data_IF_376446065525
#
_entry.id   IF_376446065525
#
_cell.length_a   1.000
_cell.length_b   1.000
_cell.length_c   1.000
_cell.angle_alpha   90.00
_cell.angle_beta   90.00
_cell.angle_gamma   90.00
#
_symmetry.space_group_name_H-M   'P 1'
#
loop_
_entity.id
_entity.type
_entity.pdbx_description
1 polymer ?
#
# COMPACT_ATOMS: atom_id res chain seq x y z
N UNK A 1 -17.34 4.27 -3.12
CA UNK A 1 -17.88 5.01 -1.77
C UNK A 1 -16.79 6.13 -1.75
N UNK A 2 -15.55 5.93 -1.80
CA UNK A 2 -14.47 7.12 -1.45
C UNK A 2 -14.43 8.14 -2.81
N UNK A 3 -14.71 7.91 -3.68
CA UNK A 3 -15.33 8.89 -5.10
C UNK A 3 -16.24 9.44 -4.51
N UNK A 4 -17.14 9.03 -4.54
CA UNK A 4 -18.79 9.85 -4.07
C UNK A 4 -18.26 11.08 -2.81
N UNK A 5 -17.79 10.38 -2.17
CA UNK A 5 -17.61 10.78 -0.55
C UNK A 5 -16.67 12.08 -1.11
N UNK A 6 -15.30 11.80 -1.82
CA UNK A 6 -14.48 12.62 -2.01
C UNK A 6 -15.11 14.21 -2.57
N UNK A 7 -16.50 13.09 -4.19
CA UNK A 7 -17.07 14.65 -4.64
C UNK A 7 -18.11 15.51 -4.07
N UNK A 8 -18.65 14.61 -3.36
CA UNK A 8 -19.85 15.89 -2.48
C UNK A 8 -18.66 16.61 -1.53
N UNK A 9 -17.69 16.31 -0.69
CA UNK A 9 -17.30 16.82 -0.07
C UNK A 9 -16.35 18.15 -0.62
N UNK A 10 -15.83 18.02 -1.95
CA UNK A 10 -15.17 19.01 -2.71
C UNK A 10 -16.09 20.16 -3.88
N UNK A 11 -17.64 20.03 -3.60
CA UNK A 11 -18.51 20.75 -3.65
C UNK A 11 -19.17 20.14 -5.25
N UNK A 12 -18.71 19.01 -5.69
CA UNK A 12 -19.20 18.55 -7.11
C UNK A 12 -20.73 18.29 -7.24
N UNK A 13 -21.37 18.35 -5.92
CA UNK A 13 -22.79 18.16 -5.97
C UNK A 13 -23.75 16.16 -6.02
N UNK A 14 -24.35 16.20 -5.65
CA UNK A 14 -24.72 14.37 -6.26
C UNK A 14 -24.84 14.17 -7.50
N UNK A 15 -25.17 14.93 -8.79
CA UNK A 15 -25.20 14.62 -9.78
C UNK A 15 -23.59 13.69 -10.56
N UNK A 16 -23.07 14.88 -10.67
CA UNK A 16 -21.34 14.81 -10.59
C UNK A 16 -21.17 13.55 -9.89
N UNK A 17 -21.20 13.80 -8.86
CA UNK A 17 -20.75 12.66 -7.85
C UNK A 17 -20.94 11.18 -8.11
N UNK A 18 -22.80 10.87 -8.53
CA UNK A 18 -23.03 10.08 -9.04
C UNK A 18 -22.30 9.55 -10.20
N UNK A 19 -22.03 10.57 -10.99
CA UNK A 19 -21.45 10.71 -12.68
C UNK A 19 -20.10 9.90 -12.75
N UNK A 20 -19.03 10.17 -11.54
CA UNK A 20 -18.26 9.81 -11.19
C UNK A 20 -17.38 8.11 -10.71
N UNK A 21 -18.76 7.91 -9.87
CA UNK A 21 -18.75 6.64 -9.68
C UNK A 21 -19.42 5.63 -10.56
N UNK A 22 -20.45 5.97 -11.21
CA UNK A 22 -20.73 5.60 -12.77
C UNK A 22 -19.13 5.19 -13.80
N UNK A 23 -18.80 6.18 -13.97
CA UNK A 23 -17.26 6.74 -14.42
C UNK A 23 -16.11 5.41 -13.83
N UNK A 24 -15.78 5.49 -12.72
CA UNK A 24 -15.39 4.46 -12.33
C UNK A 24 -15.56 2.86 -12.43
N UNK A 25 -16.85 2.48 -12.67
CA UNK A 25 -17.66 0.81 -12.90
C UNK A 25 -17.51 0.57 -13.99
N UNK A 26 -17.89 1.80 -15.37
CA UNK A 26 -17.93 1.51 -16.84
C UNK A 26 -16.50 1.42 -16.69
N UNK A 27 -15.11 2.24 -16.59
CA UNK A 27 -13.94 1.90 -16.89
C UNK A 27 -13.55 0.57 -16.09
N UNK A 28 -13.56 0.12 -14.93
CA UNK A 28 -13.38 -0.98 -14.55
C UNK A 28 -13.54 -2.33 -15.01
N UNK A 29 -14.91 -1.99 -15.77
CA UNK A 29 -15.65 -3.26 -16.01
C UNK A 29 -15.02 -3.33 -17.77
N UNK A 30 -14.40 -2.32 -18.60
CA UNK A 30 -13.67 -2.18 -19.54
C UNK A 30 -12.45 -2.65 -19.47
N UNK A 31 -11.60 -2.31 -18.77
CA UNK A 31 -10.21 -3.11 -17.74
C UNK A 31 -10.53 -4.23 -17.88
N UNK A 32 -11.09 -4.32 -17.35
CA UNK A 32 -11.42 -6.17 -16.86
C UNK A 32 -11.58 -6.96 -18.28
N UNK A 33 -12.65 -6.50 -18.90
CA UNK A 33 -12.24 -7.06 -20.80
C UNK A 33 -11.71 -6.59 -21.41
N UNK A 34 -10.75 -5.81 -21.32
CA UNK A 34 -9.22 -5.80 -22.34
C UNK A 34 -8.54 -6.80 -21.85
N UNK A 35 -8.44 -7.26 -21.07
CA UNK A 35 -7.19 -8.37 -20.67
C UNK A 35 -7.85 -9.92 -20.96
N UNK A 36 -8.62 -10.40 -21.34
CA UNK A 36 -9.64 -11.13 -21.64
C UNK A 36 -9.09 -11.93 -23.04
N UNK A 37 -7.73 -13.14 -22.59
CA UNK A 37 -7.08 -13.40 -23.75
C UNK A 37 -5.67 -12.83 -24.04
N UNK A 38 -5.63 -12.26 -23.41
CA UNK A 38 -4.05 -11.84 -22.87
C UNK A 38 -3.26 -11.49 -22.06
N UNK A 39 -1.72 -11.03 -22.03
CA UNK A 39 -1.41 -10.66 -20.31
C UNK A 39 -0.99 -9.73 -19.92
N UNK A 40 -1.32 -9.15 -20.69
CA UNK A 40 -1.35 -6.61 -20.97
C UNK A 40 -1.51 -6.97 -18.96
N UNK A 41 -2.50 -7.30 -18.23
CA UNK A 41 -2.01 -7.37 -17.16
C UNK A 41 -1.06 -7.15 -16.18
N UNK A 42 -0.66 -8.40 -16.47
CA UNK A 42 0.92 -8.44 -15.73
C UNK A 42 2.18 -7.25 -16.02
N UNK A 43 1.66 -6.50 -16.92
CA UNK A 43 2.80 -5.28 -17.25
C UNK A 43 2.01 -3.98 -17.20
N UNK A 44 1.22 -3.94 -16.76
CA UNK A 44 0.62 -2.52 -16.48
C UNK A 44 0.47 -1.81 -15.78
N UNK A 45 1.26 -0.67 -16.25
CA UNK A 45 1.43 0.40 -15.18
C UNK A 45 0.99 2.04 -15.18
N UNK A 46 1.15 2.75 -14.12
CA UNK A 46 0.46 3.77 -14.46
C UNK A 46 2.11 4.65 -14.02
N UNK A 47 2.19 5.47 -15.00
CA UNK A 47 3.62 6.23 -14.90
C UNK A 47 3.65 7.97 -15.87
N UNK A 48 4.20 8.44 -15.61
CA UNK A 48 4.22 9.74 -16.09
C UNK A 48 4.23 9.26 -17.87
N UNK A 49 4.35 9.08 -18.27
CA UNK A 49 4.29 8.57 -20.19
C UNK A 49 3.09 8.04 -20.41
N UNK A 50 2.29 7.09 -19.46
CA UNK A 50 0.83 6.34 -19.57
C UNK A 50 -0.12 7.27 -18.82
N UNK A 51 0.05 8.12 -18.45
CA UNK A 51 -0.85 9.50 -17.68
C UNK A 51 -1.39 10.77 -18.43
N UNK A 52 -2.30 11.40 -17.93
CA UNK A 52 -2.34 12.69 -18.74
C UNK A 52 -2.63 13.41 -17.73
N UNK A 53 -2.99 14.94 -17.67
CA UNK A 53 -3.43 15.45 -16.48
C UNK A 53 -1.80 16.18 -15.58
N UNK A 54 -3.31 16.64 -14.46
CA UNK A 54 -2.27 16.83 -13.05
C UNK A 54 -1.90 15.30 -12.75
N UNK A 55 -2.43 14.42 -12.97
CA UNK A 55 -1.86 12.81 -12.53
C UNK A 55 -0.25 13.19 -13.14
N UNK A 56 -0.09 12.83 -14.72
CA UNK A 56 1.41 13.07 -14.87
C UNK A 56 1.75 14.13 -14.53
N UNK A 57 1.53 15.32 -14.57
CA UNK A 57 2.44 16.46 -13.70
C UNK A 57 2.54 16.24 -12.32
N UNK A 58 2.03 15.25 -11.95
CA UNK A 58 2.48 14.67 -10.65
C UNK A 58 3.81 13.62 -9.92
N UNK A 59 3.51 13.02 -11.36
CA UNK A 59 4.47 12.04 -11.37
C UNK A 59 6.11 12.39 -12.01
N UNK A 60 5.54 12.94 -13.20
CA UNK A 60 6.96 14.01 -13.74
C UNK A 60 7.80 14.87 -12.26
N UNK A 61 6.75 15.30 -11.40
CA UNK A 61 7.46 15.88 -10.45
C UNK A 61 7.50 15.35 -9.02
N UNK A 62 7.39 14.36 -9.09
CA UNK A 62 8.11 13.69 -7.94
C UNK A 62 9.22 12.18 -8.24
N UNK A 63 9.45 12.27 -10.07
CA UNK A 63 10.69 11.71 -9.96
C UNK A 63 11.71 13.03 -10.13
N UNK A 64 11.45 13.72 -10.73
CA UNK A 64 12.37 15.09 -10.56
C UNK A 64 12.93 15.39 -9.27
N UNK A 65 12.06 15.08 -8.05
CA UNK A 65 12.27 15.85 -6.94
C UNK A 65 13.00 14.94 -5.96
N UNK A 66 12.29 13.48 -6.06
CA UNK A 66 12.86 12.74 -4.76
C UNK A 66 14.00 11.86 -5.59
N UNK A 67 14.59 11.17 -4.84
CA UNK A 67 15.64 9.98 -4.72
C UNK A 67 15.72 9.36 -3.73
N UNK A 68 16.83 7.98 -3.56
CA UNK A 68 17.15 7.43 -2.74
C UNK A 68 18.21 8.27 -2.09
N UNK A 69 19.11 8.86 -2.76
CA UNK A 69 20.22 10.10 -2.13
C UNK A 69 19.53 11.05 -1.23
N UNK A 70 18.52 11.73 -1.48
CA UNK A 70 17.92 12.36 -0.43
C UNK A 70 16.66 11.99 0.37
N UNK A 71 16.12 11.02 0.23
CA UNK A 71 15.49 9.95 0.95
C UNK A 71 17.08 9.65 2.64
N UNK A 72 17.70 8.96 2.33
CA UNK A 72 19.25 8.98 3.03
C UNK A 72 19.73 10.07 3.91
N UNK A 73 19.64 11.24 2.78
CA UNK A 73 20.14 12.23 3.82
C UNK A 73 19.21 12.82 4.84
N UNK A 74 17.44 12.72 4.55
CA UNK A 74 16.97 13.16 5.46
C UNK A 74 16.66 12.13 6.26
N UNK A 75 16.90 10.93 6.49
CA UNK A 75 16.52 10.22 7.18
C UNK A 75 17.64 10.01 8.34
N UNK A 76 19.12 9.67 8.04
CA UNK A 76 20.39 9.46 8.27
C UNK A 76 21.27 10.45 8.38
N UNK A 77 22.21 10.44 8.95
CA UNK A 77 23.89 10.56 9.38
C UNK A 77 24.69 9.54 9.52
N UNK A 78 26.12 10.25 9.26
CA UNK A 78 27.06 9.16 9.69
C UNK A 78 27.69 9.55 10.61
N UNK A 79 27.61 8.28 11.48
CA UNK A 79 28.52 8.82 12.90
C UNK A 79 29.36 7.30 13.11
N UNK A 80 30.32 8.24 13.46
CA UNK A 80 31.72 7.25 13.69
C UNK A 80 31.92 6.42 12.64
N UNK A 81 31.89 7.09 11.52
CA UNK A 81 32.00 6.38 10.05
C UNK A 81 31.05 5.09 9.37
N UNK A 82 29.91 4.80 10.78
CA UNK A 82 28.99 4.04 10.24
C UNK A 82 27.55 5.01 10.02
N UNK A 83 26.70 4.54 9.44
CA UNK A 83 25.40 5.02 8.89
C UNK A 83 24.44 4.76 10.29
N UNK A 84 23.93 6.07 10.56
CA UNK A 84 22.77 5.96 12.07
C UNK A 84 21.46 6.94 11.31
N UNK A 85 20.56 5.99 11.72
CA UNK A 85 19.27 7.19 11.60
C UNK A 85 19.19 8.39 12.56
N UNK A 86 19.11 9.61 11.90
CA UNK A 86 18.99 10.66 12.75
C UNK A 86 17.30 10.64 13.39
N UNK A 87 17.41 10.67 14.88
CA UNK A 87 16.31 10.50 16.19
C UNK A 87 15.86 11.58 16.25
N UNK A 88 14.96 12.12 15.72
CA UNK A 88 13.99 13.74 15.92
C UNK A 88 12.60 13.69 15.63
N UNK A 89 12.35 15.05 16.21
CA UNK A 89 10.68 15.38 15.83
C UNK A 89 10.51 15.59 14.38
N UNK A 90 11.73 16.16 13.87
CA UNK A 90 11.72 16.44 12.16
C UNK A 90 10.91 15.12 11.33
N UNK A 91 12.44 14.12 11.92
CA UNK A 91 12.65 12.29 11.08
C UNK A 91 10.94 11.96 11.86
N UNK A 92 10.81 12.05 12.61
CA UNK A 92 9.64 11.45 13.23
C UNK A 92 9.97 10.26 13.71
N UNK A 93 11.13 10.01 14.25
CA UNK A 93 11.77 8.63 14.43
C UNK A 93 12.28 9.24 15.86
N UNK A 94 12.29 7.82 17.03
CA UNK A 94 12.59 7.46 18.32
C UNK A 94 13.83 6.10 18.47
N UNK A 95 14.43 7.02 19.46
CA UNK A 95 15.53 5.93 19.87
C UNK A 95 14.71 4.61 20.51
N UNK A 96 15.58 3.29 20.01
CA UNK A 96 14.78 2.19 20.87
C UNK A 96 15.62 1.53 21.57
N UNK A 97 15.62 0.80 22.66
CA UNK A 97 16.52 0.10 23.71
C UNK A 97 17.35 -0.89 23.26
N UNK A 98 18.83 -0.97 23.35
CA UNK A 98 19.40 -2.20 22.90
C UNK A 98 19.19 -3.72 22.69
N UNK A 99 18.37 -3.82 23.54
CA UNK A 99 17.94 -5.37 23.61
C UNK A 99 16.60 -5.33 22.50
N UNK A 100 15.82 -4.43 22.36
CA UNK A 100 14.71 -4.02 21.54
C UNK A 100 15.92 -4.12 19.92
N UNK A 101 16.35 -3.07 19.24
CA UNK A 101 17.06 -3.03 18.72
C UNK A 101 17.71 -4.70 18.41
N UNK A 102 18.64 -5.08 19.10
CA UNK A 102 19.46 -6.86 18.89
C UNK A 102 18.10 -7.72 18.17
N UNK A 103 16.99 -7.63 18.60
CA UNK A 103 15.95 -8.54 18.59
C UNK A 103 15.33 -8.02 17.24
N UNK A 104 15.39 -7.26 17.08
CA UNK A 104 15.05 -6.67 15.59
C UNK A 104 15.66 -7.46 14.41
N UNK A 105 17.09 -6.63 14.67
CA UNK A 105 18.37 -7.25 13.93
C UNK A 105 18.56 -8.55 14.10
N UNK A 106 18.60 -9.57 15.29
CA UNK A 106 18.12 -11.15 14.54
C UNK A 106 17.57 -11.36 13.76
N UNK A 107 15.94 -10.51 14.11
CA UNK A 107 14.85 -11.06 12.85
C UNK A 107 15.38 -11.06 11.79
N UNK A 108 15.87 -10.21 11.10
CA UNK A 108 16.76 -9.51 9.87
C UNK A 108 17.55 -10.56 9.72
N UNK A 109 17.76 -12.30 10.04
CA UNK A 109 18.87 -13.19 9.22
C UNK A 109 17.92 -13.69 8.02
N UNK A 110 19.13 -14.82 7.51
CA UNK A 110 19.09 -15.27 6.35
C UNK A 110 17.40 -15.97 6.50
N UNK A 111 17.63 -16.77 7.87
CA UNK A 111 16.19 -17.97 8.05
C UNK A 111 14.96 -17.01 8.29
N UNK A 112 14.75 -15.90 9.09
CA UNK A 112 13.98 -15.12 9.37
C UNK A 112 13.19 -14.07 8.23
N UNK A 113 13.41 -13.31 8.41
CA UNK A 113 13.14 -11.96 7.18
C UNK A 113 13.74 -12.91 5.92
N UNK A 114 14.59 -13.33 5.13
CA UNK A 114 15.56 -13.69 4.19
C UNK A 114 14.74 -14.89 3.87
N UNK A 115 14.00 -15.92 4.25
CA UNK A 115 13.38 -16.69 4.18
C UNK A 115 11.46 -16.60 4.00
N UNK A 116 11.23 -15.36 3.78
CA UNK A 116 10.36 -14.74 3.39
C UNK A 116 10.26 -14.00 2.31
N UNK A 117 11.86 -13.62 1.57
CA UNK A 117 11.65 -12.58 0.43
C UNK A 117 11.40 -13.44 -0.76
N UNK A 118 11.37 -12.45 -1.90
CA UNK A 118 10.50 -13.60 -2.79
C UNK A 118 11.97 -14.26 -3.66
N UNK A 119 12.31 -15.41 -4.27
CA UNK A 119 13.19 -15.97 -4.59
C UNK A 119 13.57 -15.32 -6.61
N UNK A 120 12.68 -15.24 -6.93
CA UNK A 120 12.34 -14.85 -8.29
C UNK A 120 11.22 -13.82 -8.20
N UNK A 121 11.44 -12.96 -9.75
CA UNK A 121 11.18 -11.43 -10.09
C UNK A 121 11.21 -10.02 -9.85
N UNK A 122 10.98 -9.08 -10.07
CA UNK A 122 11.56 -7.93 -10.25
C UNK A 122 12.74 -7.68 -8.78
N UNK A 123 13.85 -7.64 -9.72
CA UNK A 123 14.92 -6.95 -8.78
C UNK A 123 15.35 -8.22 -7.55
N UNK A 124 14.34 -9.32 -7.46
CA UNK A 124 15.25 -10.57 -6.80
C UNK A 124 16.08 -10.63 -6.70
N UNK A 125 17.08 -10.93 -5.53
CA UNK A 125 18.47 -11.36 -5.47
C UNK A 125 19.04 -12.53 -4.53
N UNK A 126 19.76 -12.71 -4.41
CA UNK A 126 20.36 -13.86 -4.03
C UNK A 126 20.58 -13.06 -2.22
N UNK A 127 20.12 -14.05 -0.94
CA UNK A 127 21.13 -13.36 0.26
C UNK A 127 21.92 -13.22 0.47
N UNK A 128 22.70 -12.32 0.63
CA UNK A 128 23.91 -11.83 0.84
C UNK A 128 24.06 -10.93 2.34
N UNK A 129 24.70 -11.83 3.38
CA UNK A 129 24.59 -11.29 4.79
C UNK A 129 25.13 -10.10 5.18
N UNK A 130 26.07 -9.12 4.30
CA UNK A 130 26.64 -8.34 4.31
C UNK A 130 25.54 -6.80 3.64
N UNK A 131 24.67 -7.07 2.58
CA UNK A 131 23.71 -6.40 2.18
C UNK A 131 22.68 -6.10 2.84
N UNK A 132 22.47 -7.22 3.81
CA UNK A 132 21.24 -7.16 4.36
C UNK A 132 21.54 -7.08 6.11
N UNK A 133 22.56 -6.60 6.45
CA UNK A 133 23.53 -6.38 7.67
C UNK A 133 22.22 -5.01 8.44
N UNK A 134 22.06 -5.42 9.64
CA UNK A 134 21.15 -4.33 10.17
C UNK A 134 22.31 -3.09 10.91
N UNK A 135 22.30 -1.73 10.46
CA UNK A 135 23.06 -0.78 11.03
C UNK A 135 22.49 -0.28 12.19
N UNK A 136 21.09 0.00 11.61
CA UNK A 136 20.65 0.65 13.13
C UNK A 136 18.85 0.63 12.97
N UNK A 137 18.21 0.72 14.00
CA UNK A 137 17.05 0.68 14.13
C UNK A 137 16.32 1.93 15.03
N UNK A 138 14.76 2.12 14.29
CA UNK A 138 14.31 3.07 15.08
C UNK A 138 13.11 3.42 15.20
N UNK A 139 12.07 3.39 16.19
CA UNK A 139 10.77 3.55 15.76
C UNK A 139 10.14 4.25 15.48
N UNK A 140 9.14 4.74 14.42
CA UNK A 140 8.61 5.17 13.55
C UNK A 140 7.55 5.61 14.25
N UNK A 141 7.29 7.24 15.06
CA UNK A 141 6.04 7.75 15.77
C UNK A 141 5.15 8.83 14.66
N UNK A 142 3.96 8.95 14.88
CA UNK A 142 3.15 10.22 14.33
C UNK A 142 3.01 9.45 12.89
N UNK A 143 2.71 8.25 12.64
CA UNK A 143 1.67 7.49 11.82
C UNK A 143 0.50 8.05 11.97
N UNK A 144 -0.33 7.50 10.69
CA UNK A 144 -1.74 7.82 10.41
C UNK A 144 -2.56 7.38 11.14
N UNK A 145 -3.69 7.46 11.71
CA UNK A 145 -4.86 6.83 12.02
C UNK A 145 -4.61 5.38 11.94
N UNK A 146 -4.07 4.31 11.01
CA UNK A 146 -4.65 3.07 10.97
C UNK A 146 -3.61 2.52 11.73
N UNK A 147 -2.59 3.55 11.82
CA UNK A 147 -0.89 2.95 12.56
C UNK A 147 -1.20 3.44 14.19
N UNK A 148 -2.29 4.15 14.88
CA UNK A 148 -2.44 4.14 16.17
C UNK A 148 -2.24 3.04 17.13
N UNK A 149 -1.45 2.82 18.15
CA UNK A 149 -1.10 1.98 18.89
C UNK A 149 -0.10 0.64 18.67
N UNK A 150 0.23 0.79 17.14
CA UNK A 150 0.76 -0.64 16.24
C UNK A 150 2.25 -0.16 16.14
N UNK A 151 2.97 -1.14 16.72
CA UNK A 151 4.61 -1.13 16.68
C UNK A 151 5.09 -0.73 14.92
N UNK A 152 5.88 0.08 14.90
CA UNK A 152 6.36 0.61 13.53
C UNK A 152 7.72 1.21 13.45
N UNK A 153 8.48 0.28 12.61
CA UNK A 153 9.67 0.50 12.75
C UNK A 153 10.38 0.86 11.71
N UNK A 154 11.38 1.73 11.62
CA UNK A 154 12.82 1.32 10.58
C UNK A 154 13.87 0.92 10.65
N UNK A 155 14.43 0.02 9.89
CA UNK A 155 15.38 -0.76 9.95
C UNK A 155 16.39 -0.14 8.61
N UNK A 156 17.41 0.29 9.31
CA UNK A 156 18.64 0.81 7.94
C UNK A 156 19.69 -0.74 7.87
N UNK A 157 19.47 -1.47 6.75
CA UNK A 157 20.04 -2.07 5.91
C UNK A 157 21.71 -1.33 5.40
N UNK A 158 22.56 -1.98 5.76
CA UNK A 158 23.54 -1.82 4.71
C UNK A 158 23.82 -1.45 3.39
N UNK A 159 23.28 -2.04 2.52
CA UNK A 159 22.77 -2.20 1.69
C UNK A 159 24.16 -2.56 0.45
N UNK A 160 24.52 -1.99 -0.78
CA UNK A 160 25.27 -2.44 -1.58
C UNK A 160 26.75 -1.16 -0.84
N UNK A 161 27.97 -2.12 -1.41
CA UNK A 161 28.98 -1.62 -0.96
C UNK A 161 29.55 -0.62 -2.56
N UNK A 162 28.48 0.19 -2.71
CA UNK A 162 28.97 1.35 -3.69
C UNK A 162 29.49 2.27 -3.24
N UNK A 163 31.01 2.70 -3.83
CA UNK A 163 31.49 4.04 -2.97
C UNK A 163 30.29 4.68 -3.99
N UNK A 164 29.55 5.76 -2.78
CA UNK A 164 29.04 6.90 -3.88
C UNK A 164 29.76 8.02 -4.00
N UNK A 165 30.01 8.06 -5.38
CA UNK A 165 30.56 9.45 -6.42
C UNK A 165 29.27 10.46 -5.60
N UNK A 166 30.05 11.84 -5.35
CA UNK A 166 29.15 12.91 -4.50
C UNK A 166 27.99 12.96 -5.73
N UNK A 167 28.31 12.62 -6.84
CA UNK A 167 27.41 13.08 -8.08
C UNK A 167 26.17 12.37 -8.42
N UNK A 168 26.44 10.84 -7.80
CA UNK A 168 25.73 9.86 -8.41
C UNK A 168 24.60 8.97 -7.29
N UNK A 169 23.83 10.39 -6.74
CA UNK A 169 22.96 10.27 -5.58
C UNK A 169 21.51 8.88 -6.04
N UNK A 170 22.04 8.04 -7.18
CA UNK A 170 20.58 7.21 -7.27
C UNK A 170 20.72 5.88 -7.49
N UNK A 171 22.57 5.86 -7.00
CA UNK A 171 22.50 3.95 -7.13
C UNK A 171 23.41 3.73 -5.92
N UNK A 172 22.94 3.75 -4.79
CA UNK A 172 23.69 2.51 -4.58
C UNK A 172 23.94 3.16 -2.79
N UNK A 173 23.92 1.74 -2.08
CA UNK A 173 24.45 2.06 -0.36
C UNK A 173 23.28 1.87 0.88
N UNK A 174 22.58 2.66 1.61
CA UNK A 174 21.60 1.91 2.60
C UNK A 174 20.41 1.75 2.27
N UNK A 175 19.62 0.78 2.66
CA UNK A 175 18.29 0.81 2.23
C UNK A 175 17.37 1.19 3.55
N UNK A 176 16.46 1.77 3.64
CA UNK A 176 15.53 1.85 4.84
C UNK A 176 14.49 0.90 4.59
N UNK A 177 14.15 0.21 5.81
CA UNK A 177 12.66 -0.60 5.34
C UNK A 177 11.85 -0.11 6.61
N UNK A 178 10.62 -0.06 6.00
CA UNK A 178 9.61 0.18 6.83
C UNK A 178 8.81 -1.36 7.53
N UNK A 179 8.82 -1.34 8.98
CA UNK A 179 8.44 -2.64 9.35
C UNK A 179 7.22 -2.42 10.51
N UNK A 180 6.19 -2.99 10.30
CA UNK A 180 5.08 -2.48 10.78
C UNK A 180 4.29 -3.70 11.19
N UNK A 181 3.97 -4.03 12.59
CA UNK A 181 2.86 -5.00 13.04
C UNK A 181 1.39 -5.12 12.27
N UNK A 182 1.31 -6.41 12.15
CA UNK A 182 0.07 -6.88 11.35
C UNK A 182 -0.72 -7.15 11.82
N UNK A 183 -1.58 -6.70 12.52
CA UNK A 183 -2.93 -7.57 13.54
C UNK A 183 -3.87 -7.94 13.13
N UNK A 184 -4.61 -8.79 13.04
CA UNK A 184 -5.80 -9.09 12.32
C UNK A 184 -6.69 -8.32 11.89
N UNK A 185 -7.27 -8.43 10.64
CA UNK A 185 -7.98 -7.60 10.24
C UNK A 185 -9.18 -6.82 10.69
N UNK A 186 -8.72 -5.53 11.18
CA UNK A 186 -10.62 -5.26 11.78
C UNK A 186 -11.96 -6.17 11.59
N UNK A 187 -12.29 -6.28 10.29
CA UNK A 187 -13.62 -6.64 9.57
C UNK A 187 -13.49 -8.01 10.21
N UNK A 188 -12.35 -9.24 10.64
CA UNK A 188 -12.71 -9.86 11.53
C UNK A 188 -13.01 -9.84 12.64
N UNK A 189 -13.14 -8.91 13.48
CA UNK A 189 -14.11 -9.09 14.71
C UNK A 189 -15.31 -8.72 14.84
N UNK A 190 -15.89 -8.21 13.58
CA UNK A 190 -17.19 -7.96 13.40
C UNK A 190 -18.35 -9.27 12.42
N UNK A 191 -17.65 -9.65 11.11
CA UNK A 191 -17.98 -10.81 10.51
C UNK A 191 -18.08 -12.17 11.04
N UNK A 192 -17.40 -12.19 11.96
CA UNK A 192 -17.32 -13.46 12.64
C UNK A 192 -16.46 -14.52 11.67
N UNK A 193 -16.07 -15.64 12.12
CA UNK A 193 -15.32 -16.61 11.79
C UNK A 193 -16.71 -17.76 11.08
N UNK A 194 -16.31 -18.02 9.94
CA UNK A 194 -17.10 -19.15 9.27
C UNK A 194 -16.44 -20.31 9.92
N UNK A 195 -17.26 -21.34 10.55
CA UNK A 195 -16.42 -22.60 10.57
C UNK A 195 -15.84 -23.61 9.70
N UNK A 196 -14.53 -23.71 9.83
CA UNK A 196 -13.96 -24.57 8.93
C UNK A 196 -13.17 -23.58 7.72
N UNK A 197 -13.18 -21.99 7.89
CA UNK A 197 -11.95 -21.40 7.06
C UNK A 197 -11.16 -21.47 7.55
N UNK A 198 -10.88 -21.06 9.13
CA UNK A 198 -9.67 -20.83 10.04
C UNK A 198 -8.57 -21.78 9.59
N UNK A 199 -8.60 -22.87 9.44
CA UNK A 199 -7.66 -24.24 9.13
C UNK A 199 -6.90 -23.87 7.69
N UNK A 200 -8.23 -23.88 7.02
CA UNK A 200 -7.83 -23.43 5.44
C UNK A 200 -6.77 -22.32 5.35
N UNK A 201 -7.52 -21.52 6.57
CA UNK A 201 -6.28 -19.80 6.00
C UNK A 201 -5.12 -20.20 6.90
N UNK A 202 -5.14 -20.85 7.99
CA UNK A 202 -3.87 -21.00 9.05
C UNK A 202 -3.03 -22.48 7.61
N UNK A 203 -3.41 -22.78 7.00
CA UNK A 203 -2.45 -23.39 6.26
C UNK A 203 -1.77 -22.84 5.37
N UNK A 204 -2.70 -21.30 4.84
CA UNK A 204 -2.00 -20.54 3.84
C UNK A 204 -0.85 -19.93 4.39
N UNK A 205 -1.28 -19.40 5.27
CA UNK A 205 -0.67 -18.01 6.12
C UNK A 205 -0.15 -18.36 7.54
N UNK A 206 1.08 -18.35 8.20
CA UNK A 206 1.80 -18.61 8.88
C UNK A 206 1.18 -17.68 9.97
N UNK A 207 0.69 -16.16 9.40
CA UNK A 207 0.69 -15.02 10.25
C UNK A 207 -0.16 -14.20 9.69
N UNK A 208 -1.05 -13.05 10.26
CA UNK A 208 -1.16 -11.89 9.04
C UNK A 208 0.11 -11.04 8.41
N UNK A 209 0.99 -11.00 8.90
CA UNK A 209 2.13 -10.68 7.88
C UNK A 209 2.39 -10.96 6.47
N UNK A 210 2.64 -12.30 6.80
CA UNK A 210 2.52 -13.23 5.36
C UNK A 210 1.25 -13.06 4.89
N UNK A 211 -0.22 -13.18 5.57
CA UNK A 211 -1.07 -13.02 4.39
C UNK A 211 -1.10 -11.62 3.58
N UNK A 212 -0.37 -10.58 4.25
CA UNK A 212 -0.89 -8.93 3.90
C UNK A 212 0.44 -9.29 2.69
N UNK A 213 1.84 -9.74 2.79
CA UNK A 213 2.62 -9.46 1.89
C UNK A 213 2.59 -10.43 1.00
N UNK A 214 1.91 -11.89 0.86
CA UNK A 214 1.43 -12.37 -0.08
C UNK A 214 -0.02 -11.86 -0.75
N UNK A 215 -1.00 -10.80 -0.13
CA UNK A 215 -2.12 -10.28 -1.11
C UNK A 215 -1.35 -8.80 -1.89
N UNK A 216 -0.33 -8.36 -1.38
CA UNK A 216 0.39 -7.35 -2.01
C UNK A 216 1.35 -7.84 -3.48
N UNK A 217 2.05 -8.74 -3.20
CA UNK A 217 2.55 -9.72 -4.27
C UNK A 217 1.62 -10.14 -5.26
N UNK A 218 0.72 -10.76 -4.78
CA UNK A 218 -0.49 -11.13 -5.91
C UNK A 218 -1.01 -9.31 -7.01
N UNK A 219 -1.23 -8.58 -6.03
CA UNK A 219 -1.90 -7.22 -6.97
C UNK A 219 -1.03 -6.57 -7.34
N UNK A 220 0.32 -6.80 -7.45
CA UNK A 220 1.34 -5.72 -8.17
C UNK A 220 1.90 -6.50 -9.12
N UNK A 221 2.66 -5.98 -10.57
CA UNK A 221 3.51 -6.51 -11.51
C UNK A 221 4.68 -6.37 -10.54
N UNK A 222 4.98 -5.28 -10.41
CA UNK A 222 6.46 -5.45 -9.80
C UNK A 222 6.84 -4.98 -8.30
N UNK A 223 6.27 -6.40 -7.79
CA UNK A 223 6.46 -6.05 -6.29
C UNK A 223 7.60 -5.54 -5.51
N UNK A 224 7.36 -5.19 -4.63
CA UNK A 224 8.56 -4.61 -3.71
C UNK A 224 9.85 -6.00 -3.60
N UNK A 225 11.15 -5.81 -3.95
CA UNK A 225 11.58 -6.54 -3.89
C UNK A 225 12.35 -6.81 -2.23
N UNK A 226 11.75 -5.84 -1.24
CA UNK A 226 12.02 -5.82 0.06
C UNK A 226 10.71 -6.69 0.57
N UNK A 227 9.53 -6.90 0.39
CA UNK A 227 8.50 -6.87 0.63
C UNK A 227 8.65 -8.18 1.37
N UNK A 228 8.32 -8.36 2.97
CA UNK A 228 9.06 -9.92 3.47
C UNK A 228 8.42 -9.74 4.89
N UNK A 229 8.54 -10.75 5.24
CA UNK A 229 8.34 -10.93 6.63
C UNK A 229 8.86 -10.90 8.09
N UNK A 230 9.00 -9.79 9.10
CA UNK A 230 9.68 -10.32 10.47
C UNK A 230 8.91 -10.91 11.38
N UNK A 231 9.57 -11.55 12.53
CA UNK A 231 9.15 -11.73 13.38
C UNK A 231 10.01 -11.70 14.61
N UNK A 232 9.34 -10.88 15.52
CA UNK A 232 9.74 -10.64 17.13
C UNK A 232 9.10 -10.54 18.16
N UNK A 233 9.29 -10.23 19.38
CA UNK A 233 8.29 -9.82 20.41
C UNK A 233 7.11 -10.88 20.65
N UNK A 234 6.99 -11.76 19.84
CA UNK A 234 5.41 -12.55 19.51
C UNK A 234 4.61 -12.52 18.49
N UNK A 235 5.11 -10.96 17.86
CA UNK A 235 4.79 -9.87 16.90
C UNK A 235 4.90 -10.50 15.25
N UNK A 236 3.82 -10.30 14.62
CA UNK A 236 4.40 -10.61 13.22
C UNK A 236 4.21 -9.06 12.31
N UNK A 237 5.07 -8.67 11.51
CA UNK A 237 5.08 -7.50 11.27
C UNK A 237 6.08 -7.69 9.47
N UNK A 238 4.89 -6.81 8.48
CA UNK A 238 5.18 -6.60 7.29
C UNK A 238 6.55 -5.20 7.24
N UNK A 239 7.10 -5.92 6.37
CA UNK A 239 8.34 -5.28 6.21
C UNK A 239 8.29 -5.03 4.68
N UNK A 240 8.41 -3.49 4.08
CA UNK A 240 8.95 -3.21 2.82
C UNK A 240 9.79 -2.12 2.69
N UNK A 241 10.31 -1.83 1.82
CA UNK A 241 10.91 -0.98 1.25
C UNK A 241 10.45 0.49 1.82
N UNK A 242 10.95 1.37 2.81
CA UNK A 242 10.50 3.21 2.61
C UNK A 242 10.96 3.56 1.32
N UNK A 243 9.81 3.61 0.16
CA UNK A 243 9.68 3.98 -1.20
C UNK A 243 10.46 5.11 -0.72
N UNK A 244 11.67 5.71 -1.60
CA UNK A 244 12.45 6.84 -1.92
C UNK A 244 11.51 8.01 -2.34
N UNK A 245 10.73 7.51 -3.64
CA UNK A 245 9.50 8.58 -4.24
C UNK A 245 8.63 8.19 -3.86
N UNK A 246 8.39 8.15 -2.63
CA UNK A 246 6.64 8.83 -1.77
C UNK A 246 6.43 9.83 -1.90
N UNK A 247 5.49 10.13 -2.41
CA UNK A 247 4.36 11.38 -2.00
C UNK A 247 3.09 11.48 -2.51
N UNK A 248 2.34 12.04 -1.94
CA UNK A 248 0.47 11.95 -1.84
C UNK A 248 -0.37 12.98 -3.05
N UNK A 249 -0.57 12.98 -3.72
CA UNK A 249 -1.70 13.61 -5.15
C UNK A 249 -2.69 14.40 -3.92
N UNK A 250 -2.70 15.23 -4.55
CA UNK A 250 -3.88 16.19 -3.36
C UNK A 250 -4.78 16.50 -4.33
N UNK A 251 -5.93 15.87 -3.92
CA UNK A 251 -7.44 15.73 -4.47
C UNK A 251 -7.55 16.78 -4.02
N UNK A 252 -7.58 17.94 -3.73
CA UNK A 252 -8.29 19.20 -3.70
C UNK A 252 -7.35 19.74 -4.64
N UNK A 253 -6.25 19.30 -5.83
CA UNK A 253 -6.21 20.15 -7.14
C UNK A 253 -7.25 20.54 -8.54
N UNK A 254 -7.90 19.31 -8.13
CA UNK A 254 -9.06 19.41 -9.08
C UNK A 254 -9.84 20.52 -9.51
N UNK A 255 -9.42 21.18 -10.43
CA UNK A 255 -10.23 22.06 -10.78
C UNK A 255 -11.79 22.23 -11.43
N UNK A 256 -11.83 20.96 -12.29
CA UNK A 256 -12.89 20.75 -13.07
C UNK A 256 -13.17 18.98 -12.60
N UNK A 257 -14.51 19.14 -13.02
CA UNK A 257 -14.62 17.97 -13.18
C UNK A 257 -14.46 16.76 -14.19
N UNK A 258 -13.79 17.25 -15.23
CA UNK A 258 -13.05 16.63 -16.30
C UNK A 258 -11.50 16.04 -16.01
N UNK A 259 -10.78 16.71 -14.85
CA UNK A 259 -9.90 16.35 -14.18
C UNK A 259 -10.47 15.40 -13.22
N UNK A 260 -11.29 15.34 -12.77
CA UNK A 260 -11.07 14.60 -11.46
C UNK A 260 -11.59 13.39 -12.21
N UNK A 261 -12.59 13.44 -13.26
CA UNK A 261 -13.25 11.91 -13.85
C UNK A 261 -12.03 11.40 -14.61
N UNK A 262 -11.23 12.27 -14.90
CA UNK A 262 -9.60 11.32 -15.75
C UNK A 262 -9.10 10.71 -14.28
N UNK A 263 -8.93 10.65 -13.30
CA UNK A 263 -8.33 10.94 -12.33
C UNK A 263 -9.17 9.30 -11.91
N UNK A 264 -10.46 9.78 -11.70
CA UNK A 264 -11.39 8.12 -11.15
C UNK A 264 -11.16 7.29 -12.45
N UNK A 265 -10.66 7.50 -13.70
CA UNK A 265 -10.59 6.53 -14.99
C UNK A 265 -9.35 5.81 -14.23
N UNK A 266 -8.17 6.52 -13.76
CA UNK A 266 -6.75 5.89 -13.57
C UNK A 266 -7.22 4.99 -12.27
N UNK A 267 -7.72 5.25 -11.68
CA UNK A 267 -7.98 4.67 -10.29
C UNK A 267 -8.86 3.39 -10.53
N UNK A 268 -9.57 3.77 -11.54
CA UNK A 268 -10.70 2.11 -11.63
C UNK A 268 -9.63 1.39 -13.12
N UNK A 269 -8.99 1.75 -13.45
CA UNK A 269 -7.93 0.83 -14.03
C UNK A 269 -7.04 0.20 -13.73
N UNK A 270 -6.03 0.95 -12.49
CA UNK A 270 -5.85 0.33 -11.74
C UNK A 270 -6.04 -0.69 -10.99
N UNK A 271 -7.09 -0.39 -10.25
CA UNK A 271 -8.09 -0.94 -9.01
C UNK A 271 -8.25 -2.47 -10.20
N UNK A 272 -8.99 -2.53 -11.57
CA UNK A 272 -9.24 -3.59 -11.76
C UNK A 272 -8.12 -4.45 -12.46
N UNK A 273 -6.78 -4.24 -13.09
CA UNK A 273 -5.86 -4.58 -12.94
C UNK A 273 -5.10 -5.27 -11.99
N UNK A 274 -5.68 -4.74 -10.53
CA UNK A 274 -4.73 -5.24 -9.40
C UNK A 274 -6.32 -6.48 -9.01
N UNK A 275 -6.84 -6.54 -9.22
CA UNK A 275 -8.04 -7.68 -9.16
C UNK A 275 -7.81 -9.06 -10.22
N UNK A 276 -7.55 -8.41 -11.57
CA UNK A 276 -7.46 -9.39 -12.31
C UNK A 276 -6.21 -10.42 -11.83
N UNK A 277 -5.00 -9.46 -11.80
CA UNK A 277 -3.44 -9.83 -11.32
C UNK A 277 -3.86 -11.40 -10.01
N UNK A 278 -4.47 -10.81 -9.02
CA UNK A 278 -4.82 -11.92 -8.43
C UNK A 278 -5.51 -13.05 -8.50
N UNK A 279 -6.21 -12.80 -9.24
CA UNK A 279 -7.31 -14.01 -10.17
C UNK A 279 -6.69 -14.88 -10.70
N UNK A 280 -5.70 -14.30 -12.03
CA UNK A 280 -4.68 -14.85 -12.90
C UNK A 280 -3.74 -16.24 -11.83
N UNK A 281 -3.18 -15.51 -10.85
CA UNK A 281 -2.15 -16.07 -9.94
C UNK A 281 -3.28 -17.32 -9.62
N UNK A 282 -4.40 -17.48 -9.36
CA UNK A 282 -4.92 -18.76 -8.69
C UNK A 282 -5.44 -19.92 -9.81
N UNK A 283 -6.21 -18.96 -11.01
CA UNK A 283 -6.96 -20.11 -11.68
C UNK A 283 -6.97 -19.08 -13.50
N UNK A 284 -6.07 -18.92 -14.24
CA UNK A 284 -6.12 -18.18 -15.53
C UNK A 284 -7.25 -18.72 -16.60
N UNK A 285 -7.01 -20.16 -16.26
CA UNK A 285 -8.39 -20.75 -17.71
C UNK A 285 -9.87 -20.01 -16.67
N UNK A 286 -10.03 -20.01 -15.91
CA UNK A 286 -11.76 -19.91 -15.47
C UNK A 286 -11.72 -18.39 -15.36
N UNK A 287 -10.67 -17.38 -15.35
CA UNK A 287 -10.84 -16.25 -15.52
C UNK A 287 -11.82 -15.29 -16.78
N UNK A 288 -11.42 -15.92 -17.64
CA UNK A 288 -11.94 -15.44 -18.87
C UNK A 288 -13.67 -16.03 -18.78
N UNK A 289 -14.16 -16.97 -18.23
CA UNK A 289 -15.53 -17.48 -17.92
C UNK A 289 -16.20 -16.56 -17.12
N UNK A 290 -15.83 -16.74 -15.67
CA UNK A 290 -15.89 -15.49 -15.06
C UNK A 290 -16.09 -14.42 -15.45
N UNK A 291 -15.45 -13.70 -16.23
CA UNK A 291 -15.59 -11.99 -16.78
C UNK A 291 -16.79 -12.28 -17.74
N UNK A 292 -16.72 -13.37 -18.49
CA UNK A 292 -17.95 -13.37 -20.01
C UNK A 292 -19.22 -13.85 -19.48
N UNK A 293 -19.22 -14.68 -18.18
CA UNK A 293 -20.62 -14.42 -17.02
C UNK A 293 -20.78 -13.45 -16.60
N UNK A 294 -20.23 -13.09 -15.76
CA UNK A 294 -20.30 -11.75 -15.12
C UNK A 294 -20.63 -10.34 -15.62
N UNK A 295 -19.71 -9.76 -16.63
CA UNK A 295 -20.16 -8.78 -17.07
C UNK A 295 -20.57 -8.50 -18.97
N UNK A 296 -21.76 -9.43 -18.98
CA UNK A 296 -22.39 -9.41 -20.02
C UNK A 296 -22.97 -7.71 -20.70
N UNK A 297 -22.95 -7.40 -21.28
CA UNK A 297 -22.66 -5.82 -21.61
C UNK A 297 -24.02 -4.99 -21.21
N UNK A 298 -25.33 -5.67 -21.09
CA UNK A 298 -26.48 -5.00 -20.68
C UNK A 298 -26.58 -5.36 -19.05
N UNK A 299 -25.90 -6.15 -18.15
CA UNK A 299 -25.66 -6.30 -16.60
C UNK A 299 -24.81 -5.57 -16.37
N UNK A 300 -23.48 -5.03 -16.75
CA UNK A 300 -22.47 -4.38 -16.21
C UNK A 300 -23.08 -2.85 -16.03
N UNK A 301 -23.75 -2.26 -16.72
CA UNK A 301 -23.92 -0.92 -16.99
C UNK A 301 -25.18 -0.38 -16.37
N UNK A 302 -26.08 -0.80 -16.23
CA UNK A 302 -27.91 -1.28 -16.33
C UNK A 302 -28.37 -1.22 -15.20
N UNK A 303 -27.01 -2.10 -13.89
CA UNK A 303 -27.88 -3.40 -13.13
C UNK A 303 -26.64 -2.64 -12.04
N UNK A 304 -25.30 -3.41 -12.19
CA UNK A 304 -23.95 -3.14 -11.40
C UNK A 304 -23.65 -1.84 -11.11
N UNK A 305 -23.16 -1.28 -12.15
CA UNK A 305 -22.81 0.73 -11.91
C UNK A 305 -23.93 1.29 -10.99
N UNK A 306 -24.97 1.08 -11.32
CA UNK A 306 -26.23 2.09 -10.79
C UNK A 306 -26.22 1.78 -9.67
N UNK A 307 -26.25 0.37 -9.12
CA UNK A 307 -26.17 -0.27 -7.65
C UNK A 307 -25.12 0.07 -6.84
N UNK A 308 -23.90 0.39 -7.50
CA UNK A 308 -22.94 0.80 -6.68
C UNK A 308 -22.49 2.37 -6.25
N UNK A 309 -22.81 3.35 -7.50
CA UNK A 309 -23.41 4.40 -6.65
C UNK A 309 -24.82 4.58 -5.94
N UNK A 310 -26.06 3.95 -6.27
CA UNK A 310 -27.12 3.76 -5.25
C UNK A 310 -26.50 3.63 -3.52
N UNK A 311 -25.79 2.35 -3.51
CA UNK A 311 -24.65 1.85 -1.98
C UNK A 311 -23.65 2.85 -1.75
N UNK A 312 -23.18 3.69 -2.81
CA UNK A 312 -22.09 4.86 -2.49
C UNK A 312 -22.82 6.48 -1.76
N UNK A 313 -23.74 6.25 -2.83
CA UNK A 313 -24.92 7.45 -1.82
C UNK A 313 -25.30 7.39 -0.11
N UNK A 314 -26.12 6.13 -0.38
CA UNK A 314 -26.47 5.41 1.18
C UNK A 314 -25.37 5.48 1.90
N UNK A 315 -24.50 5.08 1.66
CA UNK A 315 -23.37 4.59 2.75
C UNK A 315 -22.70 6.02 2.83
N UNK A 316 -22.89 6.94 1.91
CA UNK A 316 -21.94 8.55 2.48
C UNK A 316 -23.16 9.24 3.89
N UNK A 317 -24.30 8.62 3.69
CA UNK A 317 -25.39 9.16 4.58
C UNK A 317 -24.58 8.00 5.91
N UNK A 318 -24.67 7.16 5.74
CA UNK A 318 -24.13 6.40 7.00
C UNK A 318 -22.80 6.72 7.95
N UNK A 319 -21.82 7.09 6.93
CA UNK A 319 -20.32 7.27 7.30
C UNK A 319 -20.93 8.85 8.35
N UNK A 320 -21.75 9.86 7.77
CA UNK A 320 -22.28 10.98 8.34
C UNK A 320 -22.56 10.74 9.52
N UNK A 321 -23.42 9.70 9.99
CA UNK A 321 -23.65 9.60 11.47
C UNK A 321 -22.98 9.08 11.89
N UNK A 322 -21.98 8.12 11.34
CA UNK A 322 -20.71 6.97 12.46
C UNK A 322 -20.22 8.44 13.17
N UNK A 323 -19.85 8.95 11.91
CA UNK A 323 -18.88 10.30 12.36
C UNK A 323 -19.24 11.32 13.57
N UNK A 324 -20.42 11.83 13.33
CA UNK A 324 -21.40 12.51 14.42
C UNK A 324 -21.25 11.59 16.24
N UNK A 325 -21.50 10.38 15.91
CA UNK A 325 -21.51 9.55 16.89
C UNK A 325 -20.22 9.76 17.60
N UNK A 326 -19.50 9.45 16.60
CA UNK A 326 -17.61 9.28 16.43
C UNK A 326 -17.27 10.64 17.59
N UNK A 327 -17.43 11.45 17.17
CA UNK A 327 -17.19 13.19 17.16
C UNK A 327 -17.89 13.26 18.69
N UNK A 328 -19.09 12.72 18.89
CA UNK A 328 -19.78 13.08 20.23
C UNK A 328 -19.52 12.36 21.76
N UNK A 329 -19.21 11.05 21.20
CA UNK A 329 -18.13 10.08 22.01
C UNK A 329 -16.84 10.99 22.16
N UNK A 330 -16.30 11.23 21.22
CA UNK A 330 -14.83 11.73 21.67
C UNK A 330 -14.30 13.08 22.48
N UNK A 331 -15.59 13.54 22.53
CA UNK A 331 -15.97 14.77 23.20
C UNK A 331 -16.31 14.74 25.05
N UNK A 332 -16.60 13.44 24.88
CA UNK A 332 -17.09 12.89 26.31
C UNK A 332 -15.47 12.52 26.95
N UNK A 333 -14.82 13.05 27.42
CA UNK A 333 -14.07 12.85 28.26
C UNK A 333 -13.79 11.63 28.95
N UNK A 334 -14.81 11.25 29.96
CA UNK A 334 -15.63 10.09 30.67
C UNK A 334 -15.28 9.09 30.07
N UNK A 335 -15.43 9.13 28.94
CA UNK A 335 -16.10 7.79 27.99
C UNK A 335 -14.60 6.84 27.82
N UNK A 336 -13.67 7.67 27.66
CA UNK A 336 -12.13 6.84 27.56
C UNK A 336 -12.08 5.62 28.64
N UNK A 337 -11.45 4.71 28.41
CA UNK A 337 -11.18 3.56 29.19
C UNK A 337 -9.61 4.35 29.56
N UNK A 338 -9.71 4.18 31.20
CA UNK A 338 -8.04 5.13 31.73
C UNK A 338 -7.22 3.94 31.16
#
# INVERSE_FOLDING_TARGET
MSIYNHGMSNGLGRAQSEAAVLTFTDTYVETVRSYVGNEDALTFEVTAETSSGLLRDFLEAVEAKESAGKQLHKFTDVVDGERAFVKSKKTKLEAVDGDLAARVAAAFGRDGYGASLPKVGWRSREWDDAFYEVLDVARRVGSGVGSFGVGRYYVLLRGSPREVDDDDLEEGGAVILDVKYEPAPAVAAVVGEHPGDEAWYASLFPNEAARAVAGQRALTSYADPYAGVAVFDGGAYVVRERSPWKASFDLDEFDTYAEYARYVQAIAATTATSHVRGTVAKAPATFKDVVAAAFRESYARETWGVSVAKVAAAYREQVILDYDCFAAYAANESAWPA
#
